data_IF_419566567302
#
_entry.id   IF_419566567302
#
_cell.length_a   1.000
_cell.length_b   1.000
_cell.length_c   1.000
_cell.angle_alpha   90.00
_cell.angle_beta   90.00
_cell.angle_gamma   90.00
#
_symmetry.space_group_name_H-M   'P 1'
#
loop_
_entity.id
_entity.type
_entity.pdbx_description
1 polymer ?
#
# COMPACT_ATOMS: atom_id res chain seq x y z
N UNK A 1 56.31 -12.31 -38.92
CA UNK A 1 55.45 -13.11 -37.60
C UNK A 1 55.00 -11.83 -37.04
N UNK A 2 53.85 -11.31 -37.27
CA UNK A 2 53.24 -10.06 -36.29
C UNK A 2 52.53 -10.02 -35.44
N UNK A 3 52.50 -10.42 -33.58
CA UNK A 3 51.88 -10.37 -33.03
C UNK A 3 51.04 -9.47 -32.30
N UNK A 4 49.99 -8.68 -33.46
CA UNK A 4 48.80 -7.99 -32.95
C UNK A 4 47.51 -8.28 -33.23
N UNK A 5 46.98 -9.00 -33.32
CA UNK A 5 45.15 -9.48 -33.39
C UNK A 5 44.60 -10.22 -32.32
N UNK A 6 44.86 -10.12 -31.22
CA UNK A 6 43.92 -10.60 -30.29
C UNK A 6 42.75 -9.92 -29.93
N UNK A 7 42.17 -9.82 -31.08
CA UNK A 7 40.37 -9.33 -30.93
C UNK A 7 39.91 -10.31 -29.45
N UNK A 8 39.16 -9.55 -28.60
CA UNK A 8 38.47 -10.87 -27.62
C UNK A 8 37.44 -11.55 -28.43
N UNK A 9 37.80 -13.05 -28.33
CA UNK A 9 37.06 -13.80 -28.89
C UNK A 9 35.59 -13.89 -28.39
N UNK A 10 34.60 -13.99 -28.86
CA UNK A 10 32.85 -13.69 -28.21
C UNK A 10 32.68 -15.07 -28.01
N UNK A 11 32.68 -15.73 -26.72
CA UNK A 11 32.09 -16.79 -26.76
C UNK A 11 30.52 -17.36 -27.11
N UNK A 12 30.48 -18.53 -27.91
CA UNK A 12 29.28 -19.15 -28.49
C UNK A 12 28.98 -20.53 -28.28
N UNK A 13 28.05 -20.41 -28.02
CA UNK A 13 27.12 -22.03 -27.67
C UNK A 13 26.53 -22.60 -29.38
N UNK A 14 27.06 -23.20 -29.85
CA UNK A 14 26.23 -23.63 -31.43
C UNK A 14 25.96 -24.97 -31.08
N UNK A 15 24.94 -25.09 -32.11
CA UNK A 15 24.44 -26.44 -32.41
C UNK A 15 24.30 -26.48 -33.70
N UNK A 16 25.02 -26.97 -33.98
CA UNK A 16 25.40 -27.82 -35.70
C UNK A 16 24.19 -28.86 -36.10
N UNK A 17 22.93 -28.50 -36.63
CA UNK A 17 22.21 -29.31 -37.55
C UNK A 17 22.78 -30.12 -38.76
N UNK A 18 23.65 -30.99 -38.74
CA UNK A 18 24.42 -31.18 -40.05
C UNK A 18 25.32 -32.91 -39.84
N UNK A 19 25.22 -33.07 -41.25
CA UNK A 19 25.36 -34.77 -41.10
C UNK A 19 26.89 -34.62 -41.56
N UNK A 20 27.58 -33.80 -42.59
CA UNK A 20 28.93 -34.16 -43.15
C UNK A 20 29.82 -32.99 -41.95
N UNK A 21 30.68 -34.29 -41.30
CA UNK A 21 31.68 -33.46 -40.54
C UNK A 21 32.55 -32.24 -41.51
N UNK A 22 32.74 -31.90 -42.43
CA UNK A 22 33.61 -31.07 -43.37
C UNK A 22 32.66 -29.85 -43.40
N UNK A 23 31.57 -30.10 -43.72
CA UNK A 23 30.32 -29.16 -43.89
C UNK A 23 30.17 -28.04 -42.44
N UNK A 24 30.65 -28.78 -41.10
CA UNK A 24 30.63 -27.92 -39.79
C UNK A 24 31.38 -27.23 -39.91
N UNK A 25 32.86 -28.06 -40.02
CA UNK A 25 34.22 -27.47 -39.41
C UNK A 25 34.48 -25.99 -40.59
N UNK A 26 33.74 -26.13 -41.83
CA UNK A 26 33.59 -24.87 -42.66
C UNK A 26 32.92 -24.11 -41.64
N UNK A 27 31.47 -24.34 -41.49
CA UNK A 27 30.60 -23.28 -40.89
C UNK A 27 31.64 -22.65 -39.69
N UNK A 28 32.25 -23.52 -38.35
CA UNK A 28 33.23 -23.30 -37.44
C UNK A 28 34.36 -22.34 -37.94
N UNK A 29 34.92 -22.70 -39.00
CA UNK A 29 35.64 -21.67 -39.39
C UNK A 29 35.49 -20.00 -40.14
N UNK A 30 34.17 -20.06 -40.35
CA UNK A 30 33.40 -19.35 -40.72
C UNK A 30 33.07 -18.51 -39.37
N UNK A 31 32.89 -18.91 -38.41
CA UNK A 31 32.10 -18.00 -37.10
C UNK A 31 33.44 -17.89 -36.24
N UNK A 32 34.63 -18.24 -36.52
CA UNK A 32 35.92 -18.40 -36.41
C UNK A 32 36.31 -16.72 -36.92
N UNK A 33 36.68 -16.83 -38.09
CA UNK A 33 36.96 -15.65 -38.68
C UNK A 33 36.15 -14.52 -38.71
N UNK A 34 34.82 -14.64 -38.08
CA UNK A 34 33.85 -13.37 -37.56
C UNK A 34 34.26 -12.94 -36.43
N UNK A 35 35.37 -13.58 -35.62
CA UNK A 35 35.45 -13.46 -34.18
C UNK A 35 34.59 -13.56 -33.09
N UNK A 36 34.17 -15.17 -33.33
CA UNK A 36 33.61 -16.06 -31.83
C UNK A 36 34.10 -16.96 -31.82
N UNK A 37 34.00 -17.19 -31.31
CA UNK A 37 34.45 -18.70 -29.85
C UNK A 37 33.79 -19.82 -29.42
N UNK A 38 33.25 -20.57 -30.63
CA UNK A 38 32.13 -21.34 -31.05
C UNK A 38 32.28 -22.46 -29.66
N UNK A 39 31.70 -22.94 -28.71
CA UNK A 39 31.14 -23.99 -28.09
C UNK A 39 30.08 -25.07 -28.77
N UNK A 40 30.67 -25.92 -29.85
CA UNK A 40 29.61 -26.33 -30.69
C UNK A 40 29.75 -28.09 -30.34
N UNK A 41 28.57 -28.39 -30.69
CA UNK A 41 28.02 -29.53 -31.07
C UNK A 41 27.30 -29.89 -32.03
N UNK A 42 27.40 -31.05 -32.55
CA UNK A 42 26.96 -31.40 -34.30
C UNK A 42 25.74 -32.63 -33.67
N UNK A 43 25.11 -32.53 -34.76
CA UNK A 43 23.50 -33.35 -34.55
C UNK A 43 23.17 -33.69 -35.67
N UNK A 44 23.02 -34.91 -36.34
CA UNK A 44 21.98 -35.06 -37.29
C UNK A 44 21.23 -36.03 -37.41
N UNK A 45 20.20 -36.15 -35.78
CA UNK A 45 19.19 -37.36 -35.87
C UNK A 45 18.69 -35.90 -34.98
N UNK A 46 16.91 -35.91 -35.47
CA UNK A 46 15.92 -35.29 -34.58
C UNK A 46 16.01 -35.89 -33.06
N UNK A 47 15.90 -36.82 -32.54
CA UNK A 47 16.28 -36.90 -30.92
C UNK A 47 17.51 -36.37 -30.23
N UNK A 48 18.84 -36.48 -31.21
CA UNK A 48 19.58 -36.10 -30.89
C UNK A 48 19.46 -34.12 -30.74
N UNK A 49 18.88 -33.86 -31.70
CA UNK A 49 18.54 -32.26 -31.42
C UNK A 49 18.37 -32.15 -30.58
N UNK A 50 16.62 -32.86 -30.66
CA UNK A 50 16.07 -32.53 -29.23
C UNK A 50 16.85 -32.51 -27.89
N UNK A 51 17.68 -33.22 -27.76
CA UNK A 51 18.43 -33.79 -26.28
C UNK A 51 19.55 -32.66 -26.36
N UNK A 52 19.63 -31.86 -27.31
CA UNK A 52 20.95 -30.96 -26.94
C UNK A 52 20.55 -29.21 -27.30
N UNK A 53 18.80 -29.64 -27.04
CA UNK A 53 18.21 -28.25 -26.75
C UNK A 53 17.77 -27.85 -25.02
N UNK A 54 18.48 -28.79 -24.56
CA UNK A 54 18.77 -28.33 -22.60
C UNK A 54 20.13 -28.99 -22.32
N UNK A 55 20.81 -27.90 -22.00
CA UNK A 55 20.25 -26.22 -21.78
C UNK A 55 20.71 -25.48 -23.02
N UNK A 56 19.49 -24.71 -23.35
CA UNK A 56 19.73 -24.22 -24.70
C UNK A 56 20.89 -23.70 -25.38
N UNK A 57 21.25 -23.74 -26.57
CA UNK A 57 22.26 -23.26 -27.35
C UNK A 57 22.06 -21.68 -27.40
N UNK A 58 22.80 -20.80 -28.08
CA UNK A 58 23.06 -19.41 -28.15
C UNK A 58 22.72 -19.27 -29.80
N UNK A 59 23.06 -20.47 -30.41
CA UNK A 59 22.90 -20.09 -31.99
C UNK A 59 22.34 -21.85 -32.70
N UNK A 60 21.59 -21.97 -33.65
CA UNK A 60 21.46 -23.02 -34.34
C UNK A 60 22.02 -23.10 -35.77
N UNK A 61 23.03 -23.45 -36.40
CA UNK A 61 22.69 -23.68 -37.27
C UNK A 61 22.32 -24.77 -38.13
N UNK A 62 21.66 -24.86 -38.89
CA UNK A 62 20.85 -26.24 -39.36
C UNK A 62 20.90 -26.00 -41.13
N UNK A 63 21.60 -27.48 -41.62
CA UNK A 63 21.66 -27.60 -43.19
C UNK A 63 20.16 -27.90 -43.42
N UNK A 64 19.94 -27.42 -44.25
CA UNK A 64 18.70 -27.60 -44.88
C UNK A 64 18.57 -28.95 -45.32
N UNK A 65 19.24 -29.96 -45.98
CA UNK A 65 19.17 -30.93 -46.90
C UNK A 65 19.63 -31.90 -45.99
N UNK A 66 19.13 -32.59 -44.94
CA UNK A 66 19.41 -33.72 -44.23
C UNK A 66 18.73 -34.99 -44.58
N UNK A 67 19.27 -36.26 -44.91
CA UNK A 67 18.48 -37.51 -45.29
C UNK A 67 17.61 -37.76 -44.60
N UNK A 68 17.72 -37.72 -43.51
CA UNK A 68 16.51 -38.36 -42.17
C UNK A 68 15.77 -37.21 -41.59
N UNK A 69 16.23 -35.68 -41.56
CA UNK A 69 15.64 -34.73 -40.78
C UNK A 69 16.19 -33.35 -41.29
N UNK A 70 14.95 -32.71 -42.06
CA UNK A 70 15.22 -31.55 -42.69
C UNK A 70 15.28 -30.41 -41.21
N UNK A 71 16.27 -29.38 -42.20
CA UNK A 71 16.06 -28.12 -41.38
C UNK A 71 15.12 -27.67 -41.15
N UNK A 72 13.94 -27.49 -42.42
CA UNK A 72 12.39 -26.93 -41.46
C UNK A 72 11.75 -28.05 -40.38
N UNK A 73 12.02 -29.08 -40.44
CA UNK A 73 10.92 -29.63 -39.08
C UNK A 73 11.81 -29.46 -38.34
N UNK A 74 13.47 -29.19 -38.08
CA UNK A 74 13.93 -29.05 -37.16
C UNK A 74 13.23 -27.52 -36.12
N UNK A 75 13.28 -25.91 -37.20
CA UNK A 75 12.51 -25.30 -36.97
C UNK A 75 11.28 -25.45 -36.79
N UNK A 76 10.06 -25.92 -37.05
CA UNK A 76 8.81 -26.33 -36.01
C UNK A 76 8.94 -26.54 -35.11
N UNK A 77 9.98 -27.55 -34.97
CA UNK A 77 9.80 -28.57 -33.31
C UNK A 77 10.48 -27.44 -31.94
N UNK A 78 11.59 -26.06 -32.91
CA UNK A 78 12.02 -25.40 -31.70
C UNK A 78 10.76 -24.68 -31.71
N UNK A 79 9.75 -24.02 -32.45
CA UNK A 79 8.76 -22.97 -32.48
C UNK A 79 7.73 -23.57 -31.49
N UNK A 80 7.55 -25.05 -31.92
CA UNK A 80 6.70 -25.72 -30.51
C UNK A 80 6.91 -25.79 -29.31
N UNK A 81 8.10 -26.03 -29.34
CA UNK A 81 8.51 -25.76 -28.13
C UNK A 81 8.78 -24.06 -27.14
N UNK A 82 8.37 -23.39 -27.85
CA UNK A 82 8.30 -21.80 -27.32
C UNK A 82 9.68 -21.53 -27.15
N UNK A 83 10.76 -22.23 -27.55
CA UNK A 83 12.19 -21.50 -27.23
C UNK A 83 12.72 -20.71 -28.28
N UNK A 84 13.30 -19.30 -27.70
CA UNK A 84 13.58 -18.46 -28.29
C UNK A 84 15.09 -18.64 -28.55
N UNK A 85 15.38 -19.08 -29.47
CA UNK A 85 17.22 -19.62 -30.00
C UNK A 85 16.68 -18.86 -31.11
N UNK A 86 17.88 -18.17 -31.52
CA UNK A 86 18.45 -18.13 -33.20
C UNK A 86 18.57 -19.23 -33.88
N UNK A 87 17.79 -19.61 -35.03
CA UNK A 87 17.90 -20.41 -36.22
C UNK A 87 18.06 -19.84 -37.38
N UNK A 88 19.25 -20.36 -37.75
CA UNK A 88 19.81 -19.81 -39.58
C UNK A 88 19.95 -21.02 -40.07
N UNK A 89 19.42 -21.09 -41.08
CA UNK A 89 19.52 -21.81 -42.17
C UNK A 89 20.84 -21.76 -42.92
N UNK A 90 21.46 -22.88 -43.28
CA UNK A 90 22.46 -23.16 -43.99
C UNK A 90 22.49 -24.12 -45.09
N UNK A 91 22.65 -24.00 -46.29
CA UNK A 91 21.54 -25.11 -47.51
C UNK A 91 23.03 -24.59 -48.92
N UNK A 92 23.10 -25.24 -49.59
CA UNK A 92 24.07 -26.12 -50.67
C UNK A 92 23.27 -25.70 -52.04
N UNK A 93 21.61 -25.86 -52.15
CA UNK A 93 21.57 -26.49 -53.55
C UNK A 93 20.63 -25.65 -54.14
N UNK A 94 19.87 -24.60 -53.46
CA UNK A 94 18.42 -24.17 -54.08
C UNK A 94 17.73 -23.25 -53.15
N UNK A 95 17.12 -21.69 -53.83
CA UNK A 95 16.73 -20.48 -53.11
C UNK A 95 15.04 -21.02 -52.38
N UNK A 96 14.25 -21.80 -53.12
CA UNK A 96 13.30 -21.99 -52.86
C UNK A 96 12.41 -22.13 -51.53
N UNK A 97 13.83 -23.11 -51.30
CA UNK A 97 13.85 -23.81 -49.77
C UNK A 97 14.63 -23.25 -48.76
N UNK A 98 15.25 -22.28 -48.66
CA UNK A 98 15.72 -21.21 -48.49
C UNK A 98 14.39 -19.84 -47.80
N UNK A 99 13.50 -19.83 -49.02
CA UNK A 99 12.35 -19.00 -48.98
C UNK A 99 11.12 -19.72 -47.61
N UNK A 100 10.82 -21.26 -47.98
CA UNK A 100 10.17 -21.82 -47.09
C UNK A 100 10.42 -21.67 -45.69
N UNK A 101 11.66 -22.08 -45.34
CA UNK A 101 12.09 -21.77 -43.93
C UNK A 101 11.88 -20.27 -43.46
N UNK A 102 12.23 -19.62 -44.13
CA UNK A 102 11.93 -17.89 -43.89
C UNK A 102 10.59 -17.36 -43.43
N UNK A 103 10.10 -17.59 -44.52
CA UNK A 103 7.86 -17.91 -44.33
C UNK A 103 7.90 -18.33 -42.67
N UNK A 104 8.18 -19.59 -42.73
CA UNK A 104 8.09 -20.23 -41.58
C UNK A 104 9.31 -19.85 -39.93
N UNK A 105 9.96 -18.78 -40.22
CA UNK A 105 10.11 -17.89 -39.28
C UNK A 105 11.55 -18.17 -38.90
N UNK A 106 12.70 -19.04 -39.82
CA UNK A 106 14.20 -19.05 -39.27
C UNK A 106 14.28 -17.00 -39.64
N UNK A 107 15.24 -17.02 -38.74
CA UNK A 107 16.30 -15.90 -38.71
C UNK A 107 17.08 -15.54 -39.67
N UNK A 108 17.73 -16.06 -40.99
CA UNK A 108 18.09 -16.43 -41.55
C UNK A 108 18.38 -17.02 -42.49
N UNK A 109 19.42 -17.30 -43.42
CA UNK A 109 19.74 -18.07 -44.31
C UNK A 109 20.69 -18.02 -45.03
N UNK A 110 21.46 -18.85 -45.54
CA UNK A 110 23.00 -18.63 -45.80
C UNK A 110 23.49 -19.66 -47.04
N UNK A 111 24.12 -19.55 -48.00
CA UNK A 111 24.25 -20.63 -49.04
C UNK A 111 25.61 -21.29 -48.44
N UNK A 112 26.28 -21.99 -48.81
CA UNK A 112 27.20 -22.77 -48.39
C UNK A 112 28.45 -21.98 -49.30
N UNK A 113 28.43 -21.76 -50.44
CA UNK A 113 29.30 -20.65 -51.14
C UNK A 113 29.84 -19.58 -50.93
N UNK A 114 28.81 -19.04 -50.00
CA UNK A 114 28.76 -17.36 -49.85
C UNK A 114 28.81 -17.16 -47.95
N UNK A 115 29.33 -18.10 -47.03
CA UNK A 115 29.50 -17.65 -45.83
C UNK A 115 30.45 -16.41 -45.25
N UNK A 116 30.67 -15.99 -46.15
CA UNK A 116 31.26 -14.88 -45.77
C UNK A 116 30.18 -13.50 -44.82
N UNK A 117 29.07 -13.71 -45.33
CA UNK A 117 28.00 -13.14 -44.59
C UNK A 117 27.62 -13.72 -43.37
N UNK A 118 28.06 -15.00 -42.95
CA UNK A 118 27.80 -15.59 -41.41
C UNK A 118 28.10 -14.76 -40.00
N UNK A 119 29.07 -13.90 -40.25
CA UNK A 119 28.96 -13.36 -39.00
C UNK A 119 27.89 -12.79 -38.90
N UNK A 120 27.82 -11.50 -39.81
CA UNK A 120 27.12 -10.38 -39.94
C UNK A 120 25.46 -11.09 -39.57
N UNK A 121 24.95 -12.27 -40.41
CA UNK A 121 23.71 -12.94 -39.96
C UNK A 121 23.61 -13.24 -39.10
N UNK A 122 24.49 -13.98 -38.01
CA UNK A 122 24.95 -14.36 -36.57
C UNK A 122 24.42 -13.02 -35.04
N UNK A 123 25.34 -12.04 -35.60
CA UNK A 123 25.11 -10.95 -34.89
C UNK A 123 23.98 -10.19 -34.85
N UNK A 124 22.90 -9.91 -36.34
CA UNK A 124 21.66 -9.72 -36.55
C UNK A 124 20.58 -10.39 -35.51
N UNK A 125 20.75 -11.80 -36.14
CA UNK A 125 20.07 -12.88 -35.46
C UNK A 125 19.88 -13.07 -34.08
N UNK A 126 21.19 -12.61 -32.80
CA UNK A 126 21.18 -12.75 -31.63
C UNK A 126 20.85 -11.19 -31.22
N UNK A 127 21.27 -10.10 -31.72
CA UNK A 127 20.95 -8.91 -31.47
C UNK A 127 19.22 -8.33 -31.35
N UNK A 128 18.65 -9.11 -32.71
CA UNK A 128 17.21 -9.18 -32.65
C UNK A 128 16.38 -10.33 -31.59
N UNK A 129 16.74 -11.49 -30.86
CA UNK A 129 16.54 -11.91 -29.62
C UNK A 129 16.76 -11.67 -28.56
N UNK A 130 17.83 -11.00 -28.10
CA UNK A 130 18.36 -9.95 -27.17
C UNK A 130 17.27 -9.34 -26.96
N UNK A 131 17.09 -8.33 -27.99
CA UNK A 131 16.26 -7.26 -28.04
C UNK A 131 14.90 -7.40 -27.84
N UNK A 132 14.68 -8.41 -28.33
CA UNK A 132 12.71 -9.55 -27.99
C UNK A 132 12.44 -10.00 -26.68
N UNK A 133 13.57 -10.60 -26.24
CA UNK A 133 13.71 -11.04 -25.07
C UNK A 133 14.02 -10.16 -23.60
N UNK A 134 14.24 -9.24 -23.85
CA UNK A 134 14.39 -7.94 -22.93
C UNK A 134 13.19 -6.87 -23.06
N UNK A 135 12.88 -6.67 -23.97
CA UNK A 135 11.27 -5.93 -24.38
C UNK A 135 10.21 -6.81 -23.80
N UNK A 136 10.11 -7.90 -24.00
CA UNK A 136 9.51 -9.46 -23.23
C UNK A 136 9.26 -8.90 -21.66
N UNK A 137 10.35 -9.14 -21.40
CA UNK A 137 10.71 -9.24 -19.91
C UNK A 137 10.47 -7.83 -19.28
N UNK A 138 10.60 -6.99 -19.77
CA UNK A 138 10.29 -5.14 -19.73
C UNK A 138 8.82 -5.27 -19.39
N UNK A 139 8.51 -5.71 -20.45
CA UNK A 139 6.50 -5.25 -20.87
C UNK A 139 6.13 -6.28 -19.36
N UNK A 140 6.69 -7.76 -18.66
CA UNK A 140 6.05 -8.54 -18.30
C UNK A 140 6.55 -7.46 -16.60
N UNK A 141 7.65 -7.51 -16.49
CA UNK A 141 8.08 -6.44 -15.15
C UNK A 141 7.10 -5.70 -14.49
N UNK A 142 6.73 -4.63 -15.96
CA UNK A 142 5.86 -3.13 -16.00
C UNK A 142 4.90 -3.81 -15.42
N UNK A 143 3.79 -4.94 -16.48
CA UNK A 143 2.53 -5.70 -15.93
C UNK A 143 2.54 -5.89 -14.62
N UNK A 144 4.02 -6.62 -13.91
CA UNK A 144 3.54 -6.96 -12.34
C UNK A 144 3.85 -5.86 -11.74
N UNK A 145 4.61 -5.06 -11.89
CA UNK A 145 4.05 -3.49 -10.78
C UNK A 145 2.83 -2.63 -10.98
N UNK A 146 2.40 -2.50 -12.57
CA UNK A 146 0.74 -2.24 -12.53
C UNK A 146 0.19 -2.96 -11.78
N UNK A 147 -0.01 -4.66 -11.67
CA UNK A 147 -1.20 -5.23 -11.08
C UNK A 147 -0.62 -5.03 -9.97
N UNK A 148 0.20 -5.13 -9.30
CA UNK A 148 0.82 -4.68 -7.74
C UNK A 148 0.52 -3.49 -6.98
N UNK A 149 0.63 -1.95 -7.80
CA UNK A 149 -0.04 -1.07 -7.54
C UNK A 149 -1.40 -0.76 -7.55
N UNK A 150 -2.03 -1.34 -8.75
CA UNK A 150 -3.70 -2.07 -8.56
C UNK A 150 -4.06 -2.46 -7.58
N UNK A 151 -3.80 -3.46 -6.90
CA UNK A 151 -4.07 -4.02 -5.71
C UNK A 151 -3.45 -3.85 -4.43
N UNK A 152 -2.78 -3.17 -4.50
CA UNK A 152 -2.41 -2.06 -3.37
C UNK A 152 -3.44 -0.92 -3.21
N UNK A 153 -3.87 -0.44 -4.28
CA UNK A 153 -4.58 0.73 -4.14
C UNK A 153 -6.00 0.62 -3.87
N UNK A 154 -6.36 -0.75 -4.60
CA UNK A 154 -8.05 -1.60 -4.33
C UNK A 154 -8.44 -2.12 -3.05
N UNK A 155 -7.17 -2.25 -2.00
CA UNK A 155 -7.07 -2.67 -1.20
C UNK A 155 -6.97 -1.78 0.19
N UNK A 156 -6.85 -0.12 -0.22
CA UNK A 156 -6.91 0.72 0.88
C UNK A 156 -8.74 1.10 0.38
N UNK A 157 -9.40 1.35 2.00
CA UNK A 157 -10.70 1.56 1.92
C UNK A 157 -10.60 3.18 1.76
N UNK A 158 -9.92 4.02 1.21
CA UNK A 158 -9.47 5.11 1.43
C UNK A 158 -10.49 5.42 0.03
N UNK A 159 -10.75 7.25 -0.21
CA UNK A 159 -10.34 7.53 -1.25
C UNK A 159 -9.41 9.02 -1.79
N UNK A 160 -9.06 7.81 -3.22
CA UNK A 160 -7.42 8.53 -3.23
C UNK A 160 -7.64 9.64 -4.54
N UNK A 161 -7.03 10.69 -5.11
CA UNK A 161 -7.00 11.68 -5.87
C UNK A 161 -6.28 12.11 -6.02
N UNK A 162 -5.91 12.65 -7.64
CA UNK A 162 -4.96 13.54 -8.41
C UNK A 162 -5.28 15.13 -7.95
N UNK A 163 -5.09 15.92 -7.87
CA UNK A 163 -5.11 17.46 -7.91
C UNK A 163 -3.76 17.98 -8.27
N UNK A 164 -4.03 18.96 -8.89
CA UNK A 164 -3.04 19.87 -9.15
C UNK A 164 -3.04 21.14 -8.37
N UNK A 165 -1.69 21.77 -8.19
CA UNK A 165 -1.85 23.12 -7.33
C UNK A 165 -2.57 24.27 -7.20
N UNK A 166 -3.47 24.20 -7.63
CA UNK A 166 -4.69 24.87 -7.46
C UNK A 166 -5.77 24.33 -7.36
N UNK A 167 -5.62 22.91 -6.92
CA UNK A 167 -6.75 21.97 -6.73
C UNK A 167 -7.38 21.65 -7.65
N UNK A 168 -7.35 21.46 -8.94
CA UNK A 168 -8.30 20.95 -9.97
C UNK A 168 -8.03 19.62 -9.51
N UNK A 169 -8.95 18.53 -9.86
CA UNK A 169 -8.90 17.08 -10.29
C UNK A 169 -8.41 16.68 -10.99
N UNK A 170 -7.45 16.48 -10.97
CA UNK A 170 -6.99 15.34 -12.78
C UNK A 170 -7.10 13.78 -12.61
N UNK A 171 -7.09 12.92 -11.59
CA UNK A 171 -7.48 11.77 -11.81
C UNK A 171 -8.11 11.34 -10.03
N UNK A 172 -9.01 9.82 -10.30
CA UNK A 172 -9.15 9.51 -9.34
C UNK A 172 -9.19 7.61 -9.21
N UNK A 173 -8.23 7.86 -8.28
CA UNK A 173 -7.30 6.25 -8.19
C UNK A 173 -8.19 5.25 -7.14
N UNK A 174 -9.49 5.76 -6.75
CA UNK A 174 -10.11 5.20 -5.82
C UNK A 174 -11.34 4.27 -6.45
N UNK A 175 -11.60 2.93 -5.96
CA UNK A 175 -12.50 2.31 -6.34
C UNK A 175 -14.23 2.81 -6.89
N UNK A 176 -14.89 2.15 -7.98
CA UNK A 176 -15.74 2.81 -8.88
C UNK A 176 -17.23 3.18 -7.43
N UNK A 177 -16.63 1.55 -6.32
CA UNK A 177 -18.20 1.42 -5.75
C UNK A 177 -18.12 1.94 -4.28
N UNK A 178 -17.13 2.88 -3.90
CA UNK A 178 -16.85 3.93 -3.03
C UNK A 178 -18.76 3.98 -2.38
N UNK A 179 -19.40 3.99 -1.48
CA UNK A 179 -20.29 4.48 -1.07
C UNK A 179 -20.21 5.92 -0.72
N UNK A 180 -19.38 6.53 -0.32
CA UNK A 180 -19.09 7.87 0.05
C UNK A 180 -19.14 9.15 -0.85
N UNK A 181 -18.96 8.42 -2.77
CA UNK A 181 -19.21 9.25 -4.01
C UNK A 181 -19.66 7.91 -5.13
N UNK A 182 -20.62 8.05 -5.15
CA UNK A 182 -21.63 7.70 -6.48
C UNK A 182 -21.15 8.36 -7.25
N UNK A 183 -20.53 9.69 -7.67
CA UNK A 183 -20.23 10.53 -8.51
C UNK A 183 -18.55 10.94 -8.53
N UNK A 184 -17.79 9.97 -8.03
CA UNK A 184 -16.27 10.65 -8.22
C UNK A 184 -15.77 10.73 -9.22
N UNK A 185 -16.14 10.21 -10.49
CA UNK A 185 -15.85 10.50 -11.85
C UNK A 185 -16.06 11.59 -12.52
N UNK A 186 -17.28 12.07 -12.05
CA UNK A 186 -17.67 13.66 -12.51
C UNK A 186 -16.78 14.67 -12.01
N UNK A 187 -15.79 14.32 -10.95
CA UNK A 187 -14.95 15.28 -9.97
C UNK A 187 -13.97 14.97 -11.22
N UNK A 188 -13.17 14.64 -12.17
CA UNK A 188 -12.49 14.69 -12.75
C UNK A 188 -12.67 15.91 -13.37
N UNK A 189 -11.64 17.28 -13.55
CA UNK A 189 -11.63 18.57 -14.18
C UNK A 189 -12.32 19.31 -13.59
N UNK A 190 -13.41 18.90 -12.42
CA UNK A 190 -13.73 20.27 -11.28
C UNK A 190 -12.73 20.86 -10.36
N UNK A 191 -12.98 22.03 -9.96
CA UNK A 191 -11.95 22.77 -8.69
C UNK A 191 -12.69 22.28 -7.45
N UNK A 192 -12.00 22.44 -6.62
CA UNK A 192 -12.37 21.76 -4.88
C UNK A 192 -13.38 23.11 -4.88
N UNK A 193 -13.10 24.41 -5.35
CA UNK A 193 -13.95 25.41 -5.16
C UNK A 193 -15.08 25.56 -5.81
N UNK A 194 -15.55 24.71 -6.43
CA UNK A 194 -16.94 24.30 -7.65
C UNK A 194 -17.58 23.44 -6.70
N UNK A 195 -16.51 22.96 -5.95
CA UNK A 195 -17.46 21.38 -4.88
C UNK A 195 -17.93 21.44 -3.45
N UNK A 196 -16.82 22.11 -2.95
CA UNK A 196 -16.69 22.38 -1.51
C UNK A 196 -17.15 23.81 -1.05
N UNK A 197 -17.99 24.32 0.14
CA UNK A 197 -18.52 25.44 0.97
C UNK A 197 -17.40 26.34 0.98
N UNK A 198 -16.83 27.33 0.32
CA UNK A 198 -15.59 28.20 0.37
C UNK A 198 -14.80 28.05 1.42
N UNK A 199 -15.32 28.27 2.84
CA UNK A 199 -14.50 27.95 3.50
C UNK A 199 -13.71 26.70 4.16
N UNK A 200 -14.24 25.50 3.47
CA UNK A 200 -13.61 24.72 3.39
C UNK A 200 -12.57 24.03 2.06
N UNK A 201 -13.23 24.96 0.68
CA UNK A 201 -12.25 24.87 -0.15
C UNK A 201 -10.94 25.52 -0.02
N UNK A 202 -10.79 26.77 0.85
CA UNK A 202 -9.98 27.45 1.17
C UNK A 202 -9.05 26.68 2.16
N UNK A 203 -9.37 26.36 3.18
CA UNK A 203 -8.20 25.25 4.10
C UNK A 203 -7.58 24.03 3.12
N UNK A 204 -8.69 23.09 2.07
CA UNK A 204 -7.96 22.37 1.16
C UNK A 204 -6.90 22.94 0.44
N UNK A 205 -7.08 23.92 0.01
CA UNK A 205 -6.33 24.65 -1.44
C UNK A 205 -4.92 24.93 -0.65
N UNK A 206 -5.26 25.38 0.76
CA UNK A 206 -4.11 25.98 1.70
C UNK A 206 -3.25 25.10 1.97
N UNK A 207 -3.60 23.99 1.89
CA UNK A 207 -3.04 22.54 2.62
C UNK A 207 -2.45 21.98 1.61
N UNK A 208 -2.93 22.36 0.37
CA UNK A 208 -2.49 21.65 -1.02
C UNK A 208 -1.01 22.27 -1.58
N UNK A 209 -1.25 23.49 -1.19
CA UNK A 209 -0.32 24.94 -1.67
C UNK A 209 0.92 24.63 -0.82
N UNK A 210 0.76 24.14 0.65
CA UNK A 210 1.94 23.93 1.51
C UNK A 210 2.64 22.66 1.10
N UNK A 211 1.66 21.48 0.90
CA UNK A 211 2.21 19.95 0.40
C UNK A 211 3.26 20.22 -0.66
N UNK A 212 3.07 21.04 -1.71
CA UNK A 212 3.86 21.56 -3.21
C UNK A 212 5.09 22.52 -2.71
N UNK A 213 5.07 23.03 -1.76
CA UNK A 213 5.88 24.27 -1.44
C UNK A 213 6.94 23.70 -0.61
N UNK A 214 6.47 22.61 0.66
CA UNK A 214 7.49 21.91 1.45
C UNK A 214 8.12 20.63 1.09
N UNK A 215 7.44 20.00 0.18
CA UNK A 215 7.83 18.64 -0.04
C UNK A 215 7.16 17.89 0.24
N UNK A 216 6.49 18.34 1.56
CA UNK A 216 6.62 17.02 2.88
C UNK A 216 4.69 16.58 2.81
N UNK A 217 4.56 15.81 3.68
CA UNK A 217 3.19 15.40 4.16
C UNK A 217 2.60 15.86 4.41
N UNK A 218 1.40 16.29 4.51
CA UNK A 218 0.22 17.37 5.37
C UNK A 218 -0.51 16.50 5.42
N UNK A 219 -1.07 16.59 6.85
CA UNK A 219 -2.22 16.09 7.39
C UNK A 219 -3.44 17.12 7.52
N UNK A 220 -4.89 16.60 7.61
CA UNK A 220 -5.81 17.41 8.17
C UNK A 220 -6.82 16.70 8.23
N UNK A 221 -7.35 17.07 9.33
CA UNK A 221 -9.06 16.58 9.75
C UNK A 221 -9.87 17.28 9.34
N UNK A 222 -11.12 16.68 9.14
CA UNK A 222 -12.16 18.19 8.25
C UNK A 222 -13.85 16.92 8.78
N UNK A 223 -14.28 17.37 8.23
CA UNK A 223 -15.68 16.76 8.57
C UNK A 223 -16.92 17.14 7.45
N UNK A 224 -17.78 16.39 6.84
CA UNK A 224 -18.15 16.52 5.25
C UNK A 224 -19.17 15.91 5.57
N UNK A 225 -20.86 16.44 5.22
CA UNK A 225 -21.92 16.19 5.36
C UNK A 225 -21.73 15.13 3.65
N UNK A 226 -22.26 13.56 4.22
CA UNK A 226 -22.36 12.80 2.82
C UNK A 226 -23.98 12.27 3.06
N UNK A 227 -24.85 12.61 2.01
CA UNK A 227 -26.02 12.33 2.41
C UNK A 227 -26.87 13.03 3.67
N UNK A 228 -27.52 12.22 4.26
CA UNK A 228 -28.15 12.34 5.51
C UNK A 228 -27.25 12.32 6.98
N UNK A 229 -25.73 12.30 6.60
CA UNK A 229 -24.97 11.65 7.74
C UNK A 229 -23.98 12.42 8.04
N UNK A 230 -22.80 12.82 8.84
CA UNK A 230 -22.03 13.78 9.48
C UNK A 230 -20.62 13.03 9.51
N UNK A 231 -19.76 13.03 8.33
CA UNK A 231 -18.39 12.10 8.52
C UNK A 231 -17.22 12.40 8.85
N UNK A 232 -16.42 12.30 9.58
CA UNK A 232 -15.27 12.27 9.51
C UNK A 232 -14.12 12.17 8.85
N UNK A 233 -13.20 12.94 7.81
CA UNK A 233 -11.77 12.52 7.18
C UNK A 233 -10.54 12.99 7.99
N UNK A 234 -9.66 12.02 7.60
CA UNK A 234 -8.54 12.24 7.57
C UNK A 234 -7.53 12.31 6.21
N UNK A 235 -7.29 13.31 5.92
CA UNK A 235 -6.47 13.82 4.79
C UNK A 235 -5.17 13.20 4.90
N UNK A 236 -4.69 12.78 4.01
CA UNK A 236 -3.24 12.92 3.25
C UNK A 236 -2.95 13.25 2.50
N UNK A 237 -1.96 14.39 2.26
CA UNK A 237 -1.54 14.73 1.64
C UNK A 237 -0.15 14.85 0.66
N UNK A 238 0.22 13.97 -0.50
CA UNK A 238 1.56 13.83 -0.62
C UNK A 238 2.00 14.82 -1.92
N UNK A 239 2.98 15.09 -1.86
CA UNK A 239 3.29 16.02 -3.42
C UNK A 239 4.05 15.21 -4.32
N UNK A 240 3.76 15.41 -5.28
CA UNK A 240 4.14 14.10 -6.74
C UNK A 240 4.61 15.26 -7.54
N UNK A 241 5.77 14.53 -8.19
CA UNK A 241 5.95 15.16 -9.76
C UNK A 241 5.66 14.39 -10.73
N UNK A 242 4.75 15.30 -11.65
CA UNK A 242 4.70 14.33 -13.13
C UNK A 242 5.91 14.08 -13.69
N UNK A 243 6.22 12.89 -14.08
CA UNK A 243 6.93 12.36 -14.92
C UNK A 243 6.51 12.56 -15.79
N UNK A 244 7.36 13.17 -16.94
CA UNK A 244 6.91 13.32 -18.65
C UNK A 244 7.74 15.05 -19.18
N UNK A 245 6.98 15.85 -18.45
CA UNK A 245 7.50 17.40 -18.58
C UNK A 245 8.35 18.24 -17.29
N UNK A 246 8.21 17.64 -16.29
CA UNK A 246 9.00 17.85 -15.11
C UNK A 246 8.24 18.84 -14.30
N UNK A 247 6.89 20.09 -15.15
CA UNK A 247 6.28 21.51 -14.65
C UNK A 247 5.21 21.45 -13.94
N UNK A 248 4.80 20.09 -13.49
CA UNK A 248 3.37 20.26 -12.92
C UNK A 248 3.27 19.74 -11.78
N UNK A 249 3.39 20.22 -10.33
CA UNK A 249 3.49 20.08 -9.07
C UNK A 249 1.85 19.84 -8.97
N UNK A 250 1.72 18.33 -8.56
CA UNK A 250 1.01 17.48 -8.30
C UNK A 250 0.89 16.70 -6.92
N UNK A 251 -0.68 17.25 -6.51
CA UNK A 251 -0.66 16.10 -5.22
C UNK A 251 -1.61 14.91 -4.94
N UNK A 252 -0.87 13.96 -4.23
CA UNK A 252 -2.29 12.59 -4.16
C UNK A 252 -2.87 13.51 -2.92
N UNK A 253 -3.98 13.40 -2.83
CA UNK A 253 -4.69 13.82 -1.64
C UNK A 253 -5.50 11.92 -1.53
N UNK A 254 -5.10 11.40 0.03
CA UNK A 254 -5.99 10.18 0.33
C UNK A 254 -6.90 10.59 1.56
N UNK A 255 -7.98 10.73 1.61
CA UNK A 255 -8.87 10.64 2.33
C UNK A 255 -9.95 9.47 3.17
N UNK A 256 -9.55 9.41 4.74
CA UNK A 256 -10.08 8.20 5.18
C UNK A 256 -11.05 8.50 6.13
N UNK A 257 -12.19 7.52 5.83
CA UNK A 257 -13.18 7.85 7.14
C UNK A 257 -12.54 7.39 8.52
N UNK A 258 -12.78 8.30 9.58
CA UNK A 258 -12.39 7.85 10.58
C UNK A 258 -13.23 8.39 11.81
N UNK A 259 -14.95 8.60 11.08
CA UNK A 259 -15.90 8.39 11.53
C UNK A 259 -15.91 7.85 13.34
N UNK A 260 -16.27 6.28 13.12
CA UNK A 260 -15.96 5.24 13.63
C UNK A 260 -14.79 5.41 15.21
N UNK A 261 -14.02 6.19 14.56
CA UNK A 261 -12.66 6.15 15.70
C UNK A 261 -13.07 7.67 16.35
N UNK A 262 -13.29 8.66 16.13
CA UNK A 262 -13.81 9.68 16.44
C UNK A 262 -15.00 9.61 17.68
N UNK A 263 -16.33 8.79 16.97
CA UNK A 263 -17.56 7.61 18.29
C UNK A 263 -16.68 7.57 19.26
N UNK A 264 -15.73 6.38 19.33
CA UNK A 264 -14.96 5.37 20.02
C UNK A 264 -14.39 6.48 20.96
N UNK A 265 -13.56 7.73 20.63
CA UNK A 265 -13.04 8.31 21.31
C UNK A 265 -13.56 9.19 21.77
N UNK A 266 -15.13 9.70 21.55
CA UNK A 266 -16.11 10.31 22.04
C UNK A 266 -16.55 10.02 23.21
N UNK A 267 -17.06 8.49 23.32
CA UNK A 267 -18.11 8.06 24.03
C UNK A 267 -16.86 7.35 25.34
N UNK A 268 -15.31 7.29 25.06
CA UNK A 268 -14.46 6.90 26.38
C UNK A 268 -14.49 8.34 26.73
N UNK A 269 -14.14 9.36 26.22
CA UNK A 269 -14.08 10.64 26.94
C UNK A 269 -15.49 10.39 27.93
N UNK A 270 -16.51 10.57 27.35
CA UNK A 270 -17.92 10.94 28.17
C UNK A 270 -17.87 9.75 29.17
N UNK A 271 -17.71 8.27 28.85
CA UNK A 271 -17.28 7.65 30.07
C UNK A 271 -16.49 7.66 31.31
N UNK A 272 -15.19 8.54 30.82
CA UNK A 272 -14.80 9.15 31.89
C UNK A 272 -14.49 9.92 32.67
N UNK A 273 -15.48 11.39 32.15
CA UNK A 273 -15.96 12.58 32.93
C UNK A 273 -17.18 11.57 33.64
N UNK A 274 -18.05 11.12 33.15
CA UNK A 274 -19.05 10.42 34.33
C UNK A 274 -18.80 9.30 35.46
N UNK A 275 -17.44 8.57 35.06
CA UNK A 275 -16.36 7.94 36.16
C UNK A 275 -16.48 9.02 36.97
N UNK A 276 -15.62 10.18 36.68
CA UNK A 276 -14.93 11.09 37.81
C UNK A 276 -16.22 11.84 38.70
N UNK A 277 -17.16 12.35 37.61
CA UNK A 277 -18.42 12.90 38.36
C UNK A 277 -18.53 11.78 39.46
N UNK A 278 -19.07 10.83 39.35
CA UNK A 278 -19.75 9.98 40.19
C UNK A 278 -18.44 9.60 41.51
N UNK A 279 -17.27 9.69 41.28
CA UNK A 279 -16.70 9.58 42.18
C UNK A 279 -16.64 10.74 43.15
N UNK A 280 -16.13 11.53 42.39
CA UNK A 280 -16.14 12.97 43.07
C UNK A 280 -17.81 13.15 44.02
N UNK A 281 -18.88 12.92 43.38
CA UNK A 281 -20.28 12.39 44.20
C UNK A 281 -20.15 11.72 45.38
N UNK A 282 -19.18 10.70 45.39
CA UNK A 282 -19.46 9.51 46.52
C UNK A 282 -18.26 10.16 47.47
N UNK A 283 -16.99 10.84 47.12
CA UNK A 283 -16.55 11.62 48.25
C UNK A 283 -17.33 12.36 48.74
N UNK A 284 -18.22 13.21 47.82
CA UNK A 284 -18.71 14.04 48.98
C UNK A 284 -20.39 14.07 49.93
N UNK A 285 -20.29 12.27 49.44
CA UNK A 285 -21.72 11.88 50.29
C UNK A 285 -20.98 11.58 51.49
N UNK A 286 -20.00 10.93 51.54
CA UNK A 286 -19.22 10.16 52.40
C UNK A 286 -18.81 10.93 53.46
N UNK A 287 -17.71 12.41 52.79
CA UNK A 287 -17.74 13.52 53.43
C UNK A 287 -19.25 14.03 54.56
N UNK A 288 -20.20 14.25 53.84
CA UNK A 288 -21.51 14.61 54.73
C UNK A 288 -21.93 14.09 55.40
N UNK A 289 -21.99 12.71 55.79
CA UNK A 289 -22.26 11.23 56.37
C UNK A 289 -21.46 11.52 57.67
N UNK A 290 -19.96 11.62 57.40
CA UNK A 290 -19.20 11.80 58.57
C UNK A 290 -19.40 13.18 59.44
N UNK A 291 -19.77 13.51 58.90
CA UNK A 291 -20.40 15.46 59.59
C UNK A 291 -21.03 15.37 59.94
N UNK A 292 -22.71 14.70 59.66
CA UNK A 292 -23.76 14.22 60.05
C UNK A 292 -23.17 13.64 61.63
N UNK A 293 -22.79 12.55 61.31
CA UNK A 293 -22.70 11.88 62.18
C UNK A 293 -21.91 12.44 63.72
N UNK A 294 -20.39 13.11 63.05
CA UNK A 294 -20.28 13.92 64.33
C UNK A 294 -21.25 15.14 64.78
N UNK A 295 -22.07 15.52 64.20
CA UNK A 295 -22.59 16.78 64.60
C UNK A 295 -24.27 15.91 65.62
N UNK A 296 -24.68 14.54 65.31
CA UNK A 296 -25.04 13.85 66.14
C UNK A 296 -24.47 13.43 67.28
N UNK A 297 -23.38 13.05 67.17
CA UNK A 297 -22.52 12.60 68.69
C UNK A 297 -22.53 13.86 69.44
N UNK A 298 -22.11 15.13 68.71
CA UNK A 298 -22.08 16.37 69.83
C UNK A 298 -23.40 17.05 70.43
N UNK A 299 -24.38 16.71 69.37
CA UNK A 299 -25.80 16.98 70.17
C UNK A 299 -26.14 15.86 70.79
N UNK A 300 -25.68 14.97 71.08
CA UNK A 300 -25.98 13.97 72.29
C UNK A 300 -25.29 13.85 73.56
N UNK A 301 -24.05 14.45 73.62
CA UNK A 301 -22.96 15.03 74.51
C UNK A 301 -23.81 15.95 75.00
N UNK A 302 -23.88 17.29 74.31
CA UNK A 302 -24.27 18.29 74.98
C UNK A 302 -25.40 18.36 75.52
N UNK A 303 -26.49 17.10 75.24
CA UNK A 303 -28.17 17.24 76.06
C UNK A 303 -27.53 16.18 77.35
N UNK A 304 -26.92 15.10 77.13
CA UNK A 304 -25.80 14.66 78.04
C UNK A 304 -25.51 15.72 79.19
N UNK A 305 -25.00 16.48 79.32
CA UNK A 305 -24.17 17.51 79.77
C UNK A 305 -25.09 18.57 80.23
N UNK A 306 -25.87 18.83 79.31
CA UNK A 306 -27.24 19.63 80.23
C UNK A 306 -28.16 19.35 81.09
N UNK A 307 -28.51 17.55 80.93
CA UNK A 307 -29.12 16.99 82.11
C UNK A 307 -28.72 17.33 83.47
N UNK A 308 -27.25 17.68 83.71
CA UNK A 308 -26.30 17.63 85.05
C UNK A 308 -26.51 18.81 85.46
N UNK A 309 -27.05 19.78 85.07
CA UNK A 309 -26.95 21.36 85.58
C UNK A 309 -28.66 21.46 85.76
N UNK A 310 -29.67 20.93 84.92
CA UNK A 310 -30.63 21.42 84.96
C UNK A 310 -31.53 19.96 86.08
N UNK A 311 -31.39 18.89 86.30
CA UNK A 311 -31.99 17.81 87.15
C UNK A 311 -31.69 18.67 88.45
N UNK A 312 -30.89 19.14 89.26
CA UNK A 312 -30.95 19.66 90.70
C UNK A 312 -32.33 20.88 90.50
N UNK A 313 -32.23 21.75 89.23
CA UNK A 313 -32.93 22.72 88.89
C UNK A 313 -34.42 22.09 89.33
N UNK A 314 -34.79 21.20 88.65
CA UNK A 314 -35.71 20.77 88.16
C UNK A 314 -36.29 19.87 89.88
N UNK A 315 -35.41 19.15 90.19
CA UNK A 315 -35.83 18.44 91.75
C UNK A 315 -35.68 19.62 93.07
N UNK A 316 -35.19 20.65 92.65
CA UNK A 316 -35.84 21.75 93.72
C UNK A 316 -36.90 22.65 93.69
N UNK A 317 -37.02 22.61 91.96
CA UNK A 317 -38.42 23.10 91.63
C UNK A 317 -39.69 22.04 92.13
N UNK A 318 -39.63 20.59 91.95
CA UNK A 318 -40.58 19.96 92.20
C UNK A 318 -40.40 19.94 94.23
N UNK A 319 -39.41 19.63 94.50
CA UNK A 319 -39.42 19.87 96.30
C UNK A 319 -40.07 21.36 96.65
N UNK A 320 -40.13 22.08 96.18
CA UNK A 320 -40.38 23.68 96.31
C UNK A 320 -41.99 23.33 95.99
N UNK A 321 -42.61 22.80 95.22
CA UNK A 321 -43.92 22.65 94.62
C UNK A 321 -44.46 21.41 95.82
N UNK A 322 -43.88 20.49 96.38
CA UNK A 322 -44.60 19.56 97.12
C UNK A 322 -44.22 20.21 98.87
N UNK A 323 -43.52 21.15 98.86
CA UNK A 323 -43.19 21.95 100.43
C UNK A 323 -44.64 23.09 100.31
N UNK A 324 -44.72 23.22 99.04
CA UNK A 324 -46.34 24.50 99.10
C UNK A 324 -47.49 23.77 99.39
N UNK A 325 -47.41 21.84 99.25
CA UNK A 325 -48.70 21.19 99.26
C UNK A 325 -48.86 21.05 101.10
N UNK A 326 -47.40 21.43 101.68
CA UNK A 326 -47.46 20.89 103.29
C UNK A 326 -47.75 22.40 103.85
N UNK A 327 -47.91 23.30 103.17
CA UNK A 327 -48.45 24.90 103.66
C UNK A 327 -49.48 25.38 103.47
N UNK A 328 -50.21 24.78 104.79
CA UNK A 328 -52.08 24.85 104.65
C UNK A 328 -52.08 26.54 105.10
N UNK A 329 -53.27 27.01 104.29
CA UNK A 329 -53.44 28.06 104.03
C UNK A 329 -53.21 28.84 105.23
N UNK A 330 -53.36 27.95 106.45
CA UNK A 330 -53.01 29.26 107.76
C UNK A 330 -51.83 29.93 107.90
N UNK A 331 -50.74 28.55 107.45
CA UNK A 331 -49.24 29.01 107.70
C UNK A 331 -49.16 30.11 106.69
N UNK A 332 -49.75 30.28 105.08
CA UNK A 332 -48.98 31.96 104.70
C UNK A 332 -49.80 32.73 104.78
N UNK A 333 -50.89 32.98 105.57
CA UNK A 333 -51.35 34.36 105.90
C UNK A 333 -50.82 34.48 107.21
N UNK A 334 -50.27 34.40 107.77
CA UNK A 334 -49.12 34.51 109.27
C UNK A 334 -48.27 35.10 108.53
N UNK A 335 -47.61 34.88 107.70
CA UNK A 335 -45.42 35.71 106.96
C UNK A 335 -46.07 36.62 106.14
N UNK A 336 -46.94 37.11 105.70
CA UNK A 336 -47.91 38.43 105.07
C UNK A 336 -47.95 39.58 106.29
N UNK A 337 -48.12 39.29 107.14
CA UNK A 337 -48.68 40.59 108.31
C UNK A 337 -46.98 41.24 108.66
N UNK A 338 -45.80 40.76 108.00
CA UNK A 338 -44.93 40.90 108.88
C UNK A 338 -43.86 41.33 108.26
N UNK A 339 -43.96 41.60 106.88
CA UNK A 339 -43.52 42.53 105.67
C UNK A 339 -43.93 43.48 105.57
#
# INVERSE_FOLDING_TARGET
MNPQDSNPSTPLRVLLLEDREDDALLLLHALRRAGFDPAWKRVDTEAAYLANLDPPPDLILADYSLPQFDGLHALKLLQERNLNIPFIVVTGTVEEMALACMREGADDYLLKDRLTRLGEAVRRALSAHQMRAEKQNAEQDLRAREARLRAFTSALPDLAFILDRDGRYIEVLSNPNHVLYDDAFRLKGKRLQDIHPPDEAQKFLNTIQRAVQTGELQTLEYEMELGANRHWFEARLAPMKHDQDGDRDLVVWLARDITGRKETEALRLEQTRLRLENEFLARQSEALIDLNAQKDKFFTIVAHDLRGPFNPVLLNAELLLESLDYLDRAGIQRIGRRI
#
